data_IF_491125568369
#
_entry.id   IF_491125568369
#
_cell.length_a   1.000
_cell.length_b   1.000
_cell.length_c   1.000
_cell.angle_alpha   90.00
_cell.angle_beta   90.00
_cell.angle_gamma   90.00
#
_symmetry.space_group_name_H-M   'P 1'
#
loop_
_entity.id
_entity.type
_entity.pdbx_description
1 polymer ?
#
# COMPACT_ATOMS: atom_id res chain seq x y z
N UNK A 1 52.45 -36.49 -63.49
CA UNK A 1 53.09 -35.51 -63.57
C UNK A 1 51.97 -34.26 -63.94
N UNK A 2 51.80 -33.82 -62.32
CA UNK A 2 50.68 -33.07 -61.98
C UNK A 2 50.90 -31.34 -62.12
N UNK A 3 51.08 -30.47 -62.89
CA UNK A 3 51.63 -29.25 -62.53
C UNK A 3 50.61 -28.41 -61.92
N UNK A 4 50.21 -28.13 -60.88
CA UNK A 4 49.82 -26.60 -59.88
C UNK A 4 49.56 -25.66 -60.70
N UNK A 5 48.60 -25.15 -59.98
CA UNK A 5 48.03 -23.56 -60.30
C UNK A 5 47.30 -23.69 -59.67
N UNK A 6 47.27 -23.63 -58.15
CA UNK A 6 46.53 -23.04 -56.95
C UNK A 6 46.78 -21.57 -57.22
N UNK A 7 46.33 -20.90 -57.29
CA UNK A 7 46.36 -19.24 -56.79
C UNK A 7 44.85 -18.04 -57.31
N UNK A 8 43.80 -19.12 -56.59
CA UNK A 8 43.22 -18.08 -56.58
C UNK A 8 42.74 -18.23 -55.08
N UNK A 9 43.68 -17.38 -54.20
CA UNK A 9 42.64 -17.16 -52.67
C UNK A 9 43.64 -16.14 -51.70
N UNK A 10 43.68 -15.03 -52.13
CA UNK A 10 44.17 -13.54 -51.58
C UNK A 10 43.55 -12.23 -51.74
N UNK A 11 42.03 -11.99 -52.19
CA UNK A 11 41.73 -10.52 -52.73
C UNK A 11 40.91 -10.26 -51.55
N UNK A 12 41.23 -11.14 -50.29
CA UNK A 12 39.99 -10.18 -49.24
C UNK A 12 40.82 -9.55 -48.06
N UNK A 13 41.58 -8.58 -47.58
CA UNK A 13 42.53 -7.91 -46.29
C UNK A 13 43.18 -6.78 -46.28
N UNK A 14 42.54 -5.85 -47.20
CA UNK A 14 43.92 -4.84 -47.71
C UNK A 14 43.24 -3.72 -48.16
N UNK A 15 42.34 -3.17 -47.19
CA UNK A 15 42.42 -1.94 -46.99
C UNK A 15 40.74 -1.39 -46.07
N UNK A 16 40.96 -1.92 -44.79
CA UNK A 16 39.72 -1.58 -43.79
C UNK A 16 40.48 -0.32 -43.50
N UNK A 17 40.03 0.59 -43.35
CA UNK A 17 40.74 2.02 -42.45
C UNK A 17 40.35 2.10 -40.86
N UNK A 18 41.47 2.12 -40.68
CA UNK A 18 40.94 2.07 -39.04
C UNK A 18 39.72 3.22 -38.51
N UNK A 19 39.38 2.53 -38.30
CA UNK A 19 37.51 2.79 -37.54
C UNK A 19 36.20 2.98 -38.84
N UNK A 20 36.89 2.30 -40.10
CA UNK A 20 35.40 1.75 -41.00
C UNK A 20 35.12 1.03 -40.26
N UNK A 21 33.49 0.82 -39.58
CA UNK A 21 32.68 0.00 -39.70
C UNK A 21 32.15 -0.44 -40.53
N UNK A 22 32.08 -1.74 -41.52
CA UNK A 22 30.80 -1.94 -42.68
C UNK A 22 29.64 -1.83 -41.66
N UNK A 23 28.82 -0.94 -41.85
CA UNK A 23 27.19 -1.12 -41.77
C UNK A 23 26.46 -0.91 -43.00
N UNK A 24 25.41 -1.73 -42.81
CA UNK A 24 24.92 -1.68 -43.94
C UNK A 24 24.45 -0.92 -44.34
N UNK A 25 24.31 -0.31 -45.32
CA UNK A 25 23.28 0.64 -45.83
C UNK A 25 22.44 0.18 -46.99
N UNK A 26 21.15 0.01 -46.25
CA UNK A 26 19.80 0.07 -47.19
C UNK A 26 19.78 0.66 -48.55
N UNK A 27 19.59 -0.37 -49.97
CA UNK A 27 19.31 0.48 -51.07
C UNK A 27 18.17 1.32 -50.95
N UNK A 28 18.39 2.66 -52.09
CA UNK A 28 17.17 3.89 -51.95
C UNK A 28 15.83 3.08 -52.14
N UNK A 29 16.03 1.98 -52.82
CA UNK A 29 14.69 1.21 -53.37
C UNK A 29 14.23 0.77 -51.82
N UNK A 30 14.71 -0.10 -50.68
CA UNK A 30 14.11 -0.37 -49.89
C UNK A 30 14.05 0.55 -48.40
N UNK A 31 14.71 1.69 -48.51
CA UNK A 31 14.16 3.26 -47.84
C UNK A 31 12.99 3.38 -48.49
N UNK A 32 12.54 2.94 -49.52
CA UNK A 32 11.50 3.75 -50.63
C UNK A 32 10.15 3.06 -49.72
N UNK A 33 10.46 1.64 -49.91
CA UNK A 33 9.32 0.67 -49.46
C UNK A 33 9.20 0.83 -47.96
N UNK A 34 10.24 1.09 -47.37
CA UNK A 34 9.84 1.24 -45.86
C UNK A 34 9.21 2.35 -45.63
N UNK A 35 9.13 3.55 -45.99
CA UNK A 35 8.30 4.50 -46.16
C UNK A 35 7.33 4.79 -46.76
N UNK A 36 7.10 4.12 -47.83
CA UNK A 36 5.35 3.95 -47.88
C UNK A 36 4.71 3.10 -46.87
N UNK A 37 5.48 1.98 -46.45
CA UNK A 37 4.83 1.30 -45.40
C UNK A 37 4.47 2.31 -44.17
N UNK A 38 5.21 3.79 -43.72
CA UNK A 38 5.12 4.08 -43.18
C UNK A 38 4.31 5.32 -42.93
N UNK A 39 4.32 5.88 -44.00
CA UNK A 39 3.19 6.94 -44.56
C UNK A 39 1.82 6.56 -43.70
N UNK A 40 1.30 7.34 -43.44
CA UNK A 40 0.10 7.56 -42.60
C UNK A 40 -1.34 6.96 -42.64
N UNK A 41 -1.24 6.99 -44.20
CA UNK A 41 -2.35 6.24 -44.69
C UNK A 41 -2.49 4.48 -44.59
N UNK A 42 -1.20 4.05 -44.00
CA UNK A 42 -1.38 2.16 -43.84
C UNK A 42 -1.42 2.31 -42.54
N UNK A 43 -0.89 2.93 -41.48
CA UNK A 43 -0.94 3.25 -39.88
C UNK A 43 -1.71 3.92 -39.09
N UNK A 44 -2.81 4.22 -38.93
CA UNK A 44 -3.54 5.15 -38.42
C UNK A 44 -3.15 5.15 -36.76
N UNK A 45 -2.29 6.11 -36.66
CA UNK A 45 -1.81 6.40 -34.79
C UNK A 45 -2.39 5.90 -34.04
N UNK A 46 -4.11 5.76 -34.16
CA UNK A 46 -4.79 5.37 -33.00
C UNK A 46 -4.39 3.74 -32.80
N UNK A 47 -4.13 2.98 -33.60
CA UNK A 47 -3.65 1.66 -32.87
C UNK A 47 -2.58 1.26 -32.54
N UNK A 48 -2.21 2.29 -31.83
CA UNK A 48 -0.47 1.82 -31.29
C UNK A 48 -0.55 1.19 -29.90
N UNK A 49 -1.72 0.82 -29.31
CA UNK A 49 -2.13 0.08 -28.06
C UNK A 49 -3.06 -0.29 -27.76
N UNK A 50 -3.07 -1.64 -27.84
CA UNK A 50 -4.49 -3.01 -27.83
C UNK A 50 -4.18 -3.47 -26.52
N UNK A 51 -5.08 -2.85 -25.55
CA UNK A 51 -5.47 -3.41 -23.83
C UNK A 51 -5.32 -4.82 -23.98
N UNK A 52 -5.64 -5.72 -25.17
CA UNK A 52 -6.57 -6.81 -24.98
C UNK A 52 -5.13 -7.48 -25.18
N UNK A 53 -4.29 -7.43 -26.17
CA UNK A 53 -2.88 -8.53 -26.84
C UNK A 53 -1.92 -7.89 -25.57
N UNK A 54 -2.03 -7.18 -24.43
CA UNK A 54 -0.92 -6.88 -22.95
C UNK A 54 -0.53 -7.95 -22.96
N UNK A 55 0.58 -9.15 -22.36
CA UNK A 55 1.08 -10.20 -21.53
C UNK A 55 1.46 -9.64 -20.11
N UNK A 56 1.31 -8.40 -19.89
CA UNK A 56 1.84 -7.74 -18.61
C UNK A 56 0.63 -8.04 -17.41
N UNK A 57 1.36 -8.60 -16.57
CA UNK A 57 0.23 -8.12 -15.30
C UNK A 57 -0.47 -7.15 -15.38
N UNK A 58 -1.52 -7.10 -15.55
CA UNK A 58 -2.46 -5.53 -15.00
C UNK A 58 -2.59 -5.03 -13.33
N UNK A 59 -2.17 -4.16 -13.43
CA UNK A 59 -2.07 -3.64 -12.05
C UNK A 59 -4.03 -3.60 -11.34
N UNK A 60 -4.31 -3.10 -9.96
CA UNK A 60 -5.39 -3.06 -9.72
C UNK A 60 -5.72 -1.81 -9.38
N UNK A 61 -7.30 -1.31 -10.94
CA UNK A 61 -7.58 -0.24 -11.00
C UNK A 61 -7.21 -0.09 -12.59
N UNK A 62 -6.59 -1.31 -13.69
CA UNK A 62 -6.82 -1.64 -14.79
C UNK A 62 -8.25 -1.29 -15.38
N UNK A 63 -8.92 -0.67 -16.39
CA UNK A 63 -10.14 -0.41 -16.68
C UNK A 63 -9.51 0.05 -18.29
N UNK A 64 -10.66 -1.23 -19.65
CA UNK A 64 -10.33 -1.00 -20.77
C UNK A 64 -11.45 -0.21 -21.44
N UNK A 65 -11.14 1.06 -22.13
CA UNK A 65 -12.39 1.46 -22.93
C UNK A 65 -12.26 0.82 -24.39
N UNK A 66 -13.78 1.01 -24.34
CA UNK A 66 -14.22 0.22 -26.02
C UNK A 66 -13.78 1.20 -26.86
N UNK A 67 -13.20 0.62 -28.14
CA UNK A 67 -13.03 1.47 -29.42
C UNK A 67 -14.27 2.07 -29.66
N UNK A 68 -15.39 1.55 -29.94
CA UNK A 68 -16.51 2.65 -30.18
C UNK A 68 -17.00 3.91 -29.36
N UNK A 69 -16.86 5.29 -30.34
CA UNK A 69 -17.12 6.33 -29.50
C UNK A 69 -18.59 6.84 -28.52
N UNK A 70 -19.10 6.07 -29.07
CA UNK A 70 -20.90 5.71 -28.36
C UNK A 70 -20.57 5.22 -27.20
N UNK A 71 -19.91 4.07 -26.92
CA UNK A 71 -19.50 3.21 -25.78
C UNK A 71 -18.94 3.97 -24.59
N UNK A 72 -17.46 4.33 -25.40
CA UNK A 72 -16.75 5.19 -24.65
C UNK A 72 -16.62 6.32 -24.08
N UNK A 73 -18.01 6.44 -24.23
CA UNK A 73 -18.91 7.80 -23.75
C UNK A 73 -19.20 7.89 -22.33
N UNK A 74 -19.96 6.26 -22.53
CA UNK A 74 -20.82 6.10 -21.48
C UNK A 74 -19.98 5.55 -20.74
N UNK A 75 -18.37 4.94 -20.93
CA UNK A 75 -18.00 4.14 -19.95
C UNK A 75 -17.54 5.58 -19.22
N UNK A 76 -17.36 6.51 -19.86
CA UNK A 76 -16.25 7.49 -19.00
C UNK A 76 -17.16 8.63 -18.56
N UNK A 77 -18.70 8.50 -18.83
CA UNK A 77 -19.63 9.07 -17.62
C UNK A 77 -19.89 8.20 -16.52
N UNK A 78 -19.89 6.81 -16.80
CA UNK A 78 -20.19 5.71 -15.22
C UNK A 78 -18.82 6.02 -14.67
N UNK A 79 -17.78 5.91 -14.95
CA UNK A 79 -16.64 6.63 -13.99
C UNK A 79 -16.15 7.44 -13.02
N UNK A 80 -17.45 8.31 -14.14
CA UNK A 80 -17.36 10.10 -13.09
C UNK A 80 -18.54 9.59 -11.85
N UNK A 81 -19.55 8.83 -12.61
CA UNK A 81 -20.66 8.70 -11.09
C UNK A 81 -19.90 8.02 -10.49
N UNK A 82 -19.20 6.86 -10.36
CA UNK A 82 -18.49 6.24 -9.17
C UNK A 82 -17.25 7.11 -8.63
N UNK A 83 -16.94 8.03 -9.66
CA UNK A 83 -15.95 8.77 -8.64
C UNK A 83 -16.62 9.50 -7.65
N UNK A 84 -17.75 10.15 -8.25
CA UNK A 84 -18.86 11.60 -7.71
C UNK A 84 -19.66 10.87 -5.85
N UNK A 85 -19.94 9.27 -6.46
CA UNK A 85 -20.52 8.48 -5.16
C UNK A 85 -19.68 7.93 -4.32
N UNK A 86 -18.26 7.86 -4.38
CA UNK A 86 -17.21 7.61 -3.97
C UNK A 86 -16.72 8.90 -2.61
N UNK A 87 -16.84 10.05 -3.95
CA UNK A 87 -16.59 11.48 -3.20
C UNK A 87 -17.62 11.89 -1.79
N UNK A 88 -19.18 11.54 -2.17
CA UNK A 88 -19.97 11.83 -1.60
C UNK A 88 -20.15 11.01 -0.09
N UNK A 89 -19.53 9.16 -0.32
CA UNK A 89 -19.63 8.51 0.76
C UNK A 89 -18.25 9.16 1.78
N UNK A 90 -17.17 9.25 0.93
CA UNK A 90 -16.22 10.55 1.58
C UNK A 90 -17.03 10.76 2.56
N UNK A 91 -17.37 12.30 1.74
CA UNK A 91 -18.23 13.04 2.90
C UNK A 91 -18.97 12.94 3.89
N UNK A 92 -19.91 11.97 3.60
CA UNK A 92 -20.99 11.39 4.47
C UNK A 92 -20.04 10.74 5.95
N UNK A 93 -19.24 10.43 5.66
CA UNK A 93 -18.42 9.46 6.78
C UNK A 93 -17.64 10.42 7.25
N UNK A 94 -17.09 11.47 6.90
CA UNK A 94 -16.41 12.45 7.47
C UNK A 94 -14.81 12.11 7.15
N UNK A 95 -14.57 11.51 6.65
CA UNK A 95 -13.76 11.39 5.50
C UNK A 95 -12.62 12.40 5.04
N UNK A 96 -11.76 13.62 5.55
CA UNK A 96 -11.14 14.47 4.91
C UNK A 96 -10.10 13.91 3.78
N UNK A 97 -9.92 14.75 2.42
CA UNK A 97 -9.75 14.48 1.63
C UNK A 97 -8.52 15.19 1.32
N UNK A 98 -7.06 14.58 2.26
CA UNK A 98 -5.90 15.08 2.18
C UNK A 98 -5.44 15.24 0.72
N UNK A 99 -4.86 17.09 0.74
CA UNK A 99 -4.33 16.70 -0.64
C UNK A 99 -3.11 16.21 -0.96
N UNK A 100 -2.54 15.31 -1.87
CA UNK A 100 -1.47 14.50 -1.83
C UNK A 100 -0.22 16.10 -1.74
N UNK A 101 0.53 15.85 -0.72
CA UNK A 101 1.20 16.70 0.20
C UNK A 101 0.81 17.07 1.39
N UNK A 102 0.02 17.27 1.84
CA UNK A 102 -0.19 17.22 3.39
C UNK A 102 -0.38 15.99 3.95
N UNK A 103 0.87 15.97 5.24
CA UNK A 103 0.80 15.06 6.26
C UNK A 103 0.15 14.56 6.32
N UNK A 104 -0.58 13.52 6.21
CA UNK A 104 -1.89 13.27 7.35
C UNK A 104 -0.86 12.41 8.57
N UNK A 105 -0.67 13.36 9.22
CA UNK A 105 0.20 13.27 10.43
C UNK A 105 -0.15 14.40 11.54
N UNK A 106 -0.41 14.10 12.57
CA UNK A 106 -0.71 14.78 14.15
C UNK A 106 -0.54 16.47 13.86
N UNK A 107 -1.35 16.52 13.32
CA UNK A 107 -1.66 18.29 13.16
C UNK A 107 -2.73 18.31 14.76
N UNK A 108 -1.69 18.41 15.89
CA UNK A 108 -2.44 18.81 17.23
C UNK A 108 -3.69 19.98 16.63
N UNK A 109 -4.43 19.53 18.18
CA UNK A 109 -5.57 19.92 18.27
C UNK A 109 -6.21 21.21 17.89
N UNK A 110 -6.93 21.27 16.87
CA UNK A 110 -7.54 22.17 16.08
C UNK A 110 -9.29 21.81 16.66
N UNK A 111 -10.08 22.32 17.80
CA UNK A 111 -11.47 22.18 17.98
C UNK A 111 -12.17 22.57 16.79
N UNK A 112 -13.37 21.15 16.09
CA UNK A 112 -13.45 21.62 15.18
C UNK A 112 -14.76 20.58 14.51
N UNK A 113 -15.73 20.89 15.15
CA UNK A 113 -17.36 20.42 14.68
C UNK A 113 -17.64 18.56 14.60
N UNK A 114 -17.08 17.63 14.82
CA UNK A 114 -17.78 16.41 14.54
C UNK A 114 -17.68 16.31 15.94
N UNK A 115 -17.73 16.44 17.35
CA UNK A 115 -17.83 15.70 18.61
C UNK A 115 -18.82 15.98 19.67
N UNK A 116 -20.24 15.82 18.88
CA UNK A 116 -21.30 16.12 19.59
C UNK A 116 -22.12 14.76 19.03
N UNK A 117 -21.67 13.69 18.41
CA UNK A 117 -22.97 12.84 17.74
C UNK A 117 -22.50 11.56 19.20
N UNK A 118 -23.26 11.74 20.18
CA UNK A 118 -23.61 10.64 20.77
C UNK A 118 -22.76 10.05 21.97
N UNK A 119 -22.30 10.57 22.64
CA UNK A 119 -21.21 9.96 23.74
C UNK A 119 -22.20 9.21 24.58
N UNK A 120 -22.32 7.89 24.51
CA UNK A 120 -22.81 7.33 25.53
C UNK A 120 -22.70 7.44 26.90
N UNK A 121 -23.74 7.00 27.63
CA UNK A 121 -23.83 7.41 29.13
C UNK A 121 -22.69 6.48 29.58
N UNK A 122 -22.00 5.36 29.26
CA UNK A 122 -20.95 4.36 29.06
C UNK A 122 -19.72 5.11 29.42
N UNK A 123 -19.81 5.74 28.30
CA UNK A 123 -18.37 6.93 27.94
C UNK A 123 -18.41 7.41 28.60
N UNK A 124 -19.49 8.63 28.53
CA UNK A 124 -19.48 9.63 30.33
C UNK A 124 -18.93 9.09 31.13
N UNK A 125 -19.08 7.75 31.87
CA UNK A 125 -19.13 7.36 33.31
C UNK A 125 -17.30 7.18 33.46
N UNK A 126 -16.93 6.43 31.61
CA UNK A 126 -15.67 5.98 32.06
C UNK A 126 -14.91 7.26 31.83
N UNK A 127 -14.94 8.82 31.32
CA UNK A 127 -14.32 10.07 31.41
C UNK A 127 -14.62 10.38 32.51
N UNK A 128 -15.54 10.58 33.26
CA UNK A 128 -15.49 10.85 34.73
C UNK A 128 -14.52 10.27 35.72
N UNK A 129 -14.56 9.06 35.77
CA UNK A 129 -13.61 7.96 36.16
C UNK A 129 -12.13 8.64 36.08
N UNK A 130 -11.63 8.41 34.77
CA UNK A 130 -10.14 8.67 34.40
C UNK A 130 -10.03 10.56 34.89
N UNK A 131 -10.83 11.33 34.75
CA UNK A 131 -10.37 12.70 35.73
C UNK A 131 -10.59 12.72 37.25
N UNK A 132 -11.26 11.73 37.35
CA UNK A 132 -11.01 11.56 39.09
C UNK A 132 -8.90 11.42 39.69
N UNK A 133 -8.86 9.83 38.50
CA UNK A 133 -7.69 9.63 38.77
C UNK A 133 -6.83 10.44 38.76
N UNK A 134 -6.82 11.36 37.49
CA UNK A 134 -5.96 12.42 37.03
C UNK A 134 -5.65 13.44 38.30
N UNK A 135 -7.02 13.29 38.99
CA UNK A 135 -6.98 14.53 40.18
C UNK A 135 -6.23 13.81 41.27
N UNK A 136 -6.58 12.63 41.45
CA UNK A 136 -6.11 11.68 42.46
C UNK A 136 -4.41 11.79 42.29
N UNK A 137 -4.02 11.47 41.05
CA UNK A 137 -2.42 11.50 41.24
C UNK A 137 -1.66 12.76 40.93
N UNK A 138 -2.70 13.58 40.31
CA UNK A 138 -2.02 15.60 40.46
C UNK A 138 -2.21 16.14 42.05
N UNK A 139 -2.80 15.45 42.67
CA UNK A 139 -3.19 15.25 44.42
C UNK A 139 -2.15 14.56 45.29
N UNK A 140 -1.49 13.33 44.51
CA UNK A 140 -0.14 12.96 44.96
C UNK A 140 0.66 13.41 44.22
N UNK A 141 1.25 13.71 43.30
CA UNK A 141 1.89 14.66 42.87
C UNK A 141 2.87 15.80 43.76
N UNK A 142 1.53 16.45 43.54
CA UNK A 142 1.57 18.10 44.56
C UNK A 142 1.85 17.19 46.17
N UNK A 143 1.22 16.11 46.67
CA UNK A 143 1.72 15.97 48.42
C UNK A 143 2.94 15.43 47.94
N UNK A 144 3.85 14.74 47.28
CA UNK A 144 4.96 14.13 47.42
C UNK A 144 6.29 15.05 46.85
N UNK A 145 5.69 16.27 45.89
CA UNK A 145 6.85 17.38 45.35
C UNK A 145 6.82 18.25 46.79
N UNK A 146 6.52 17.64 47.99
CA UNK A 146 6.96 18.49 49.15
C UNK A 146 8.08 17.90 49.75
N UNK A 147 9.58 17.95 49.07
CA UNK A 147 10.85 17.39 48.89
C UNK A 147 11.71 16.49 48.91
N UNK A 148 11.69 16.46 47.20
CA UNK A 148 12.83 15.83 46.35
C UNK A 148 12.95 16.40 45.42
N UNK A 149 14.20 16.88 45.29
CA UNK A 149 14.58 17.60 43.89
C UNK A 149 15.00 16.19 42.82
N UNK A 150 14.88 16.56 41.68
CA UNK A 150 15.02 15.11 40.93
C UNK A 150 16.47 15.11 40.85
N UNK A 151 16.88 12.93 40.78
CA UNK A 151 18.02 13.22 40.41
C UNK A 151 18.45 13.27 39.51
N UNK A 152 19.58 14.10 39.19
CA UNK A 152 20.46 14.70 37.73
C UNK A 152 20.69 12.94 37.09
N UNK A 153 20.09 12.55 36.28
CA UNK A 153 21.04 11.73 35.48
C UNK A 153 22.13 12.27 35.15
N UNK A 154 23.02 11.60 35.05
CA UNK A 154 24.45 12.11 34.64
C UNK A 154 24.28 11.02 33.65
N UNK A 155 24.14 11.20 32.04
CA UNK A 155 24.14 10.30 30.90
C UNK A 155 25.78 10.80 30.68
N UNK A 156 26.99 9.68 31.13
CA UNK A 156 27.89 9.32 30.97
C UNK A 156 28.06 8.48 29.17
N UNK A 157 28.28 9.58 28.26
CA UNK A 157 28.38 9.04 27.31
C UNK A 157 30.17 8.74 26.74
N UNK A 158 30.17 7.13 27.01
CA UNK A 158 31.19 6.17 26.46
C UNK A 158 30.70 6.37 24.72
N UNK A 159 31.44 6.68 24.04
CA UNK A 159 32.20 6.40 22.89
C UNK A 159 32.30 5.25 22.91
N UNK A 160 32.30 4.15 21.74
CA UNK A 160 33.31 2.74 21.50
C UNK A 160 33.72 3.34 20.08
N UNK A 161 35.12 3.19 20.11
CA UNK A 161 35.73 3.29 18.41
C UNK A 161 36.05 1.42 18.73
N UNK A 162 35.68 0.90 17.87
CA UNK A 162 35.92 -0.35 17.69
C UNK A 162 34.95 -0.63 16.30
N UNK A 163 35.39 -1.75 15.22
CA UNK A 163 35.41 -1.97 14.17
C UNK A 163 34.71 -3.84 13.92
N UNK A 164 33.50 -3.90 13.04
CA UNK A 164 32.37 -4.88 13.56
C UNK A 164 32.61 -6.31 13.74
N UNK A 165 32.35 -6.94 14.45
CA UNK A 165 32.11 -8.24 14.82
C UNK A 165 30.84 -9.01 14.13
N UNK A 166 30.73 -9.24 12.93
CA UNK A 166 29.78 -11.11 13.03
C UNK A 166 28.11 -10.79 13.69
N UNK A 167 27.24 -10.53 12.66
CA UNK A 167 25.87 -10.28 12.84
C UNK A 167 25.38 -11.63 13.31
N UNK A 168 24.78 -11.17 14.46
CA UNK A 168 23.81 -11.97 14.92
C UNK A 168 22.09 -11.28 14.90
N UNK A 169 21.49 -12.22 14.48
CA UNK A 169 20.15 -11.77 14.03
C UNK A 169 19.30 -11.27 14.77
N UNK A 170 18.76 -10.04 14.55
CA UNK A 170 17.79 -9.67 15.50
C UNK A 170 16.53 -10.37 16.27
N UNK A 171 16.93 -10.38 17.59
CA UNK A 171 15.48 -11.32 18.42
C UNK A 171 14.39 -10.63 17.98
N UNK A 172 13.75 -11.23 17.54
CA UNK A 172 11.89 -10.88 17.03
C UNK A 172 11.54 -10.03 18.10
N UNK A 173 11.24 -8.82 18.48
CA UNK A 173 10.63 -8.00 19.35
C UNK A 173 9.19 -8.46 19.81
N UNK A 174 9.06 -9.25 18.92
CA UNK A 174 7.31 -9.82 19.01
C UNK A 174 7.41 -10.73 19.73
N UNK A 175 8.24 -11.98 19.84
CA UNK A 175 8.07 -13.26 20.59
C UNK A 175 8.10 -13.15 21.79
N UNK A 176 8.89 -12.02 22.53
CA UNK A 176 8.56 -11.58 23.74
C UNK A 176 7.43 -11.23 24.46
N UNK A 177 6.33 -10.81 23.46
CA UNK A 177 5.02 -10.42 23.61
C UNK A 177 3.87 -12.18 23.74
N UNK A 178 4.77 -12.46 22.68
CA UNK A 178 3.88 -14.03 22.32
C UNK A 178 4.08 -14.80 23.49
N UNK A 179 5.01 -15.11 24.40
CA UNK A 179 5.56 -16.13 25.27
C UNK A 179 4.74 -15.55 26.80
N UNK A 180 3.85 -14.17 26.46
CA UNK A 180 3.33 -13.36 27.51
C UNK A 180 1.91 -13.89 27.62
N UNK A 181 1.14 -14.43 27.00
CA UNK A 181 -0.18 -14.57 26.68
C UNK A 181 -0.21 -15.95 26.73
N UNK A 182 -1.24 -16.24 27.72
CA UNK A 182 -1.65 -17.86 28.43
C UNK A 182 -2.02 -18.16 27.28
N UNK A 183 -2.40 -19.13 26.50
CA UNK A 183 -2.92 -19.89 25.55
C UNK A 183 -3.97 -20.66 26.39
N UNK A 184 -5.12 -20.87 26.35
CA UNK A 184 -6.39 -21.64 27.18
C UNK A 184 -6.03 -23.08 26.90
N UNK A 185 -5.91 -23.89 28.02
CA UNK A 185 -5.88 -25.27 28.25
C UNK A 185 -6.94 -25.75 27.57
N UNK A 186 -7.13 -26.46 26.92
CA UNK A 186 -8.22 -27.06 26.38
C UNK A 186 -8.40 -28.37 27.33
N UNK A 187 -9.08 -28.07 28.28
CA UNK A 187 -8.88 -29.48 29.10
C UNK A 187 -10.64 -30.07 28.76
N UNK A 188 -10.71 -31.12 27.87
CA UNK A 188 -11.90 -31.95 27.75
C UNK A 188 -12.04 -33.17 29.12
N UNK A 189 -13.12 -32.37 29.37
CA UNK A 189 -13.77 -33.37 30.48
C UNK A 189 -14.35 -32.83 32.04
N UNK A 190 -15.63 -32.10 31.64
CA UNK A 190 -16.86 -31.78 33.19
C UNK A 190 -17.86 -31.39 32.89
N UNK A 191 -18.70 -31.22 33.19
CA UNK A 191 -20.07 -30.76 32.90
C UNK A 191 -20.15 -29.40 33.81
N UNK A 192 -19.83 -28.54 33.53
CA UNK A 192 -19.89 -27.20 33.98
C UNK A 192 -20.55 -26.22 33.37
N UNK A 193 -21.64 -26.17 33.99
CA UNK A 193 -22.01 -25.04 33.06
C UNK A 193 -21.11 -23.45 32.82
N UNK A 194 -21.17 -23.60 31.73
CA UNK A 194 -20.60 -22.37 31.07
C UNK A 194 -21.20 -20.94 30.98
N UNK A 195 -20.39 -20.20 31.90
CA UNK A 195 -20.99 -18.82 31.44
C UNK A 195 -20.67 -18.90 30.06
N UNK A 196 -21.81 -18.33 29.46
CA UNK A 196 -22.14 -18.17 28.49
C UNK A 196 -21.01 -17.06 27.71
N UNK A 197 -20.15 -16.79 27.38
CA UNK A 197 -19.00 -15.90 26.98
C UNK A 197 -19.71 -14.57 25.75
N UNK A 198 -19.40 -13.66 26.78
CA UNK A 198 -20.35 -12.39 25.94
C UNK A 198 -20.54 -12.21 24.13
N UNK A 199 -19.23 -12.78 23.84
CA UNK A 199 -19.29 -12.82 22.31
C UNK A 199 -20.50 -13.86 21.52
N UNK A 200 -20.86 -15.21 22.50
CA UNK A 200 -21.51 -16.51 21.97
C UNK A 200 -23.45 -15.26 22.09
N UNK A 201 -23.27 -14.88 23.34
CA UNK A 201 -24.54 -14.11 23.59
C UNK A 201 -25.09 -13.38 22.80
N UNK A 202 -23.99 -12.23 21.69
CA UNK A 202 -24.22 -11.66 21.21
C UNK A 202 -24.56 -12.05 19.89
N UNK A 203 -23.60 -13.10 19.42
CA UNK A 203 -23.63 -13.66 17.95
C UNK A 203 -25.42 -14.55 17.99
N UNK A 204 -25.69 -15.18 19.37
CA UNK A 204 -27.19 -15.71 19.62
C UNK A 204 -28.37 -14.65 19.31
N UNK A 205 -27.93 -12.87 19.55
CA UNK A 205 -28.85 -11.95 19.29
C UNK A 205 -28.61 -11.49 18.14
N UNK A 206 -27.47 -11.71 17.37
CA UNK A 206 -27.53 -11.25 15.85
C UNK A 206 -28.34 -12.18 14.60
N UNK A 207 -28.06 -13.40 15.00
CA UNK A 207 -29.04 -14.52 14.77
C UNK A 207 -30.37 -14.07 14.80
N UNK A 208 -30.70 -14.36 15.84
CA UNK A 208 -32.41 -13.13 16.19
C UNK A 208 -32.77 -12.47 15.10
N UNK A 209 -32.21 -11.36 15.30
CA UNK A 209 -32.45 -10.13 14.58
C UNK A 209 -32.19 -10.62 12.88
N UNK A 210 -31.58 -11.07 12.19
CA UNK A 210 -31.52 -11.28 11.11
C UNK A 210 -32.64 -12.40 10.46
N UNK A 211 -32.91 -13.28 11.58
CA UNK A 211 -34.44 -14.53 11.19
C UNK A 211 -35.63 -13.46 11.45
N UNK A 212 -35.82 -12.41 12.21
CA UNK A 212 -36.86 -11.58 12.51
C UNK A 212 -37.24 -10.36 11.34
N UNK A 213 -35.81 -10.08 10.26
CA UNK A 213 -35.99 -9.25 9.30
C UNK A 213 -36.46 -10.21 8.24
N UNK A 214 -36.31 -11.14 8.00
CA UNK A 214 -36.68 -12.18 6.60
C UNK A 214 -38.10 -12.34 6.30
N UNK A 215 -39.01 -11.95 7.50
CA UNK A 215 -40.19 -12.30 7.05
C UNK A 215 -41.00 -10.66 6.61
N UNK A 216 -40.33 -9.95 5.90
CA UNK A 216 -41.06 -8.59 5.55
C UNK A 216 -41.39 -8.73 3.99
#
# INVERSE_FOLDING_TARGET
>A
MFPYSLFYLTKCFADNPVNHFPTYQPSDERIAEINASLVEENNPLNIHYDASQEVRAKGAGFYQFSADEVTRRKEMEDLKKAREDTEKTREELGAVDVRPGEVEGMVQESEGVGEQLKKSRAMEKRKRELEERRKMLDAKRRKTNHGNEPPSIKIEVQEPMGPPAIVQAPLDPFAALEAQTPLPKLDLKGKGKMKEDPADAFLAALERDILKGTNK
#
